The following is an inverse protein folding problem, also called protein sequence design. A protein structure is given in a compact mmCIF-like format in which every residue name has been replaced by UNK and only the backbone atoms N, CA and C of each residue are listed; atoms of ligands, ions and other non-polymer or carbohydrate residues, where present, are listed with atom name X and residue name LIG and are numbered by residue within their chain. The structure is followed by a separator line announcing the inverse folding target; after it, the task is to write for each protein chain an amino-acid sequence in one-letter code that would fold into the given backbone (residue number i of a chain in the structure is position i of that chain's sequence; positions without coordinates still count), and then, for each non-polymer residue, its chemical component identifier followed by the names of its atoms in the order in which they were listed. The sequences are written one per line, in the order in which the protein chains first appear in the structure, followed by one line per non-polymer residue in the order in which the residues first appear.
data_IF_028029863362
#
_entry.id   IF_028029863362
#
_cell.length_a   1.000
_cell.length_b   1.000
_cell.length_c   1.000
_cell.angle_alpha   90.00
_cell.angle_beta   90.00
_cell.angle_gamma   90.00
#
_symmetry.space_group_name_H-M   'P 1'
#
loop_
_entity.id
_entity.type
_entity.pdbx_description
1 polymer ?
#
# COMPACT_ATOMS: atom_id res chain seq x y z
N UNK A 1 8.70 -0.48 -22.84
CA UNK A 1 8.00 -1.87 -21.63
C UNK A 1 7.46 -1.63 -21.14
N UNK A 2 6.59 -0.24 -20.64
CA UNK A 2 5.95 0.03 -19.77
C UNK A 2 4.38 -0.04 -20.34
N UNK A 3 3.18 -0.98 -19.56
CA UNK A 3 2.38 -1.47 -20.17
C UNK A 3 1.17 0.16 -19.31
N UNK A 4 0.65 1.26 -19.91
CA UNK A 4 -0.24 1.77 -19.12
C UNK A 4 -1.65 1.48 -19.78
N UNK A 5 -2.64 1.33 -19.33
CA UNK A 5 -4.23 1.44 -19.41
C UNK A 5 -4.89 2.08 -18.77
N UNK A 6 -6.60 1.98 -19.08
CA UNK A 6 -7.09 2.85 -18.06
C UNK A 6 -7.36 2.92 -16.58
N UNK A 7 -7.33 1.76 -16.13
CA UNK A 7 -6.74 1.34 -14.90
C UNK A 7 -5.96 2.42 -14.38
N UNK A 8 -5.03 2.60 -14.68
CA UNK A 8 -3.87 3.55 -14.05
C UNK A 8 -4.65 4.67 -14.11
N UNK A 9 -5.14 5.33 -14.82
CA UNK A 9 -6.62 6.58 -14.37
C UNK A 9 -7.25 6.23 -13.46
N UNK A 10 -7.77 5.44 -13.43
CA UNK A 10 -8.62 4.75 -12.04
C UNK A 10 -8.04 4.86 -10.85
N UNK A 11 -6.68 4.70 -10.67
CA UNK A 11 -5.92 3.94 -9.71
C UNK A 11 -5.66 5.65 -9.00
N UNK A 12 -5.25 6.79 -10.13
CA UNK A 12 -4.96 8.11 -9.48
C UNK A 12 -6.53 8.43 -9.29
N UNK A 13 -7.21 8.22 -9.90
CA UNK A 13 -8.51 9.08 -9.44
C UNK A 13 -8.79 8.81 -7.68
N UNK A 14 -8.72 7.15 -7.57
CA UNK A 14 -9.06 6.20 -6.12
C UNK A 14 -8.42 6.85 -5.43
N UNK A 15 -7.04 7.36 -5.59
CA UNK A 15 -6.44 7.95 -4.39
C UNK A 15 -7.02 9.40 -4.81
N UNK A 16 -7.26 10.05 -5.16
CA UNK A 16 -7.57 11.37 -5.03
C UNK A 16 -9.26 11.22 -4.38
N UNK A 17 -10.30 9.99 -3.78
CA UNK A 17 -10.98 10.54 -3.32
C UNK A 17 -10.74 10.06 -1.84
N UNK A 18 -9.63 9.46 -1.23
CA UNK A 18 -9.36 9.98 -0.01
C UNK A 18 -9.21 11.19 0.36
N UNK A 19 -9.17 12.43 -0.80
CA UNK A 19 -9.01 13.58 0.38
C UNK A 19 -10.37 14.14 0.97
N UNK A 20 -10.19 15.12 2.01
CA UNK A 20 -11.33 15.30 2.02
C UNK A 20 -11.20 17.06 2.28
N UNK A 21 -12.50 17.72 2.28
CA UNK A 21 -12.15 19.43 2.70
C UNK A 21 -11.75 20.13 3.26
N UNK A 22 -11.50 19.35 4.76
CA UNK A 22 -11.16 19.89 5.64
C UNK A 22 -9.32 20.21 5.76
N UNK A 23 -8.59 18.96 4.77
CA UNK A 23 -7.33 19.01 4.64
C UNK A 23 -7.07 19.37 3.33
N UNK A 24 -8.35 19.50 2.08
CA UNK A 24 -7.28 20.25 0.81
C UNK A 24 -8.24 21.32 0.59
N UNK A 25 -8.10 22.14 0.70
CA UNK A 25 -8.97 23.65 0.92
C UNK A 25 -8.28 24.49 -0.71
N UNK A 26 -7.63 24.04 -0.97
CA UNK A 26 -7.06 25.09 -2.37
C UNK A 26 -6.95 24.23 -3.15
N UNK A 27 -6.94 25.01 -4.87
CA UNK A 27 -6.83 24.26 -5.76
C UNK A 27 -4.98 23.17 -6.16
N UNK A 28 -4.74 24.29 -5.30
CA UNK A 28 -2.66 23.89 -5.53
C UNK A 28 -2.39 22.68 -4.53
N UNK A 29 -3.06 22.51 -3.06
CA UNK A 29 -3.05 21.52 -2.68
C UNK A 29 -3.59 20.15 -3.59
N UNK A 30 -4.70 20.28 -3.69
CA UNK A 30 -5.29 19.15 -4.44
C UNK A 30 -4.68 18.89 -5.91
N UNK A 31 -3.93 19.70 -6.30
CA UNK A 31 -2.90 19.72 -7.78
C UNK A 31 -1.64 19.20 -7.06
N UNK A 32 -1.26 19.24 -5.68
CA UNK A 32 -0.28 18.64 -5.82
C UNK A 32 -0.52 17.00 -5.18
N UNK A 33 -1.91 16.69 -4.58
CA UNK A 33 -2.02 15.32 -4.14
C UNK A 33 -2.66 14.77 -5.27
N UNK A 34 -2.91 15.25 -6.49
CA UNK A 34 -3.03 14.75 -7.73
C UNK A 34 -1.51 14.30 -8.43
N UNK A 35 -0.37 15.31 -8.27
CA UNK A 35 1.37 15.14 -8.45
C UNK A 35 1.75 13.74 -7.65
N UNK A 36 0.85 13.71 -6.61
CA UNK A 36 1.20 12.70 -5.81
C UNK A 36 1.15 10.84 -6.18
N UNK A 37 -0.30 11.15 -6.76
CA UNK A 37 -1.04 10.07 -7.49
C UNK A 37 -0.37 9.71 -8.63
N UNK A 38 0.04 10.53 -9.32
CA UNK A 38 0.56 10.37 -10.77
C UNK A 38 2.06 9.53 -10.53
N UNK A 39 2.76 10.24 -9.62
CA UNK A 39 4.10 9.90 -9.47
C UNK A 39 3.65 8.38 -8.59
N UNK A 40 2.48 7.65 -8.00
CA UNK A 40 2.94 6.17 -7.04
C UNK A 40 2.10 5.56 -7.95
N UNK A 41 1.60 5.98 -9.56
CA UNK A 41 0.65 5.00 -10.04
C UNK A 41 1.94 5.46 -11.36
N UNK A 42 2.54 6.03 -11.84
CA UNK A 42 3.24 6.17 -13.16
C UNK A 42 4.56 5.81 -12.71
N UNK A 43 4.78 7.09 -12.33
CA UNK A 43 6.89 7.29 -12.14
C UNK A 43 7.12 6.31 -11.36
N UNK A 44 6.51 5.24 -9.63
CA UNK A 44 7.38 4.75 -9.52
C UNK A 44 7.75 3.32 -10.44
N UNK A 45 7.22 3.04 -11.07
CA UNK A 45 7.09 1.98 -12.28
C UNK A 45 8.42 1.89 -12.99
N UNK A 46 8.66 3.16 -13.53
CA UNK A 46 10.17 3.81 -14.12
C UNK A 46 11.54 3.70 -13.76
N UNK A 47 12.26 3.17 -14.37
CA UNK A 47 13.50 2.25 -14.42
C UNK A 47 14.42 3.55 -14.30
N UNK A 48 14.37 4.16 -15.84
CA UNK A 48 15.16 5.23 -16.23
C UNK A 48 14.85 6.78 -15.78
N UNK A 49 15.69 7.41 -15.72
CA UNK A 49 16.18 8.34 -15.47
C UNK A 49 15.45 9.89 -16.37
N UNK A 50 16.16 9.53 -17.65
CA UNK A 50 14.89 9.84 -18.71
C UNK A 50 13.28 10.11 -18.75
N UNK A 51 12.93 8.65 -18.35
CA UNK A 51 11.63 8.42 -18.77
C UNK A 51 10.67 9.50 -17.47
N UNK A 52 12.02 9.11 -15.93
CA UNK A 52 10.99 9.82 -14.64
C UNK A 52 11.30 11.37 -15.12
N UNK A 53 12.40 11.89 -15.84
CA UNK A 53 12.11 13.36 -16.45
C UNK A 53 11.43 13.70 -16.97
N UNK A 54 11.07 12.74 -17.99
CA UNK A 54 9.98 13.15 -19.26
C UNK A 54 8.29 13.44 -18.13
N UNK A 55 7.96 12.00 -16.95
CA UNK A 55 7.10 12.62 -16.55
C UNK A 55 7.23 14.21 -15.43
N UNK A 56 8.52 14.60 -14.80
CA UNK A 56 8.28 15.56 -14.20
C UNK A 56 8.19 16.52 -14.66
N UNK A 57 9.09 16.46 -16.06
CA UNK A 57 8.80 17.83 -16.98
C UNK A 57 7.33 18.01 -17.66
N UNK A 58 6.83 17.05 -17.73
CA UNK A 58 5.13 16.85 -18.57
C UNK A 58 4.16 17.86 -17.38
N UNK A 59 4.14 17.02 -16.43
CA UNK A 59 3.83 17.51 -14.90
C UNK A 59 3.79 19.06 -15.23
N UNK A 60 5.19 19.69 -14.90
CA UNK A 60 5.67 20.64 -14.25
C UNK A 60 4.51 21.49 -15.79
N UNK A 61 4.82 21.72 -17.45
CA UNK A 61 4.28 22.30 -18.28
C UNK A 61 2.56 22.22 -17.82
N UNK A 62 1.92 20.88 -17.91
CA UNK A 62 0.83 20.90 -17.26
C UNK A 62 0.34 22.61 -16.10
N UNK A 63 0.69 22.39 -15.09
CA UNK A 63 0.49 23.20 -14.27
C UNK A 63 1.30 24.90 -13.95
N UNK A 64 2.30 24.94 -15.01
CA UNK A 64 2.41 26.41 -15.62
C UNK A 64 1.24 26.81 -17.04
N UNK A 65 1.01 25.90 -17.78
CA UNK A 65 -0.42 25.92 -18.37
C UNK A 65 -1.86 26.79 -17.92
N UNK A 66 -1.99 26.42 -16.61
CA UNK A 66 -3.00 26.51 -15.82
C UNK A 66 -2.76 28.33 -14.91
N UNK A 67 -3.30 29.40 -15.50
CA UNK A 67 -2.52 30.66 -14.88
C UNK A 67 -3.12 30.77 -13.90
N UNK A 68 -4.07 29.65 -12.69
CA UNK A 68 -4.63 29.89 -11.62
C UNK A 68 -3.44 29.03 -10.98
N UNK A 69 -2.56 27.75 -11.29
CA UNK A 69 -1.77 27.16 -10.57
C UNK A 69 -0.60 27.54 -10.88
N UNK A 70 0.10 27.89 -11.72
CA UNK A 70 1.05 28.79 -12.25
C UNK A 70 1.53 29.68 -11.08
N UNK A 71 1.42 30.26 -10.22
CA UNK A 71 1.78 30.99 -8.80
C UNK A 71 2.31 30.29 -7.67
N UNK A 72 1.48 29.01 -7.85
CA UNK A 72 1.69 28.10 -7.07
C UNK A 72 2.42 26.84 -7.00
N UNK A 73 3.19 27.14 -8.30
CA UNK A 73 3.97 25.75 -8.54
C UNK A 73 5.03 25.37 -7.53
N UNK A 74 5.78 26.03 -6.96
CA UNK A 74 6.53 25.82 -5.72
C UNK A 74 6.18 25.02 -4.60
N UNK A 75 4.66 25.00 -4.23
CA UNK A 75 3.95 24.20 -2.78
C UNK A 75 3.63 23.07 -3.84
N UNK A 76 3.29 23.40 -4.72
CA UNK A 76 2.72 22.17 -5.37
C UNK A 76 3.82 20.35 -5.52
N UNK A 77 5.44 21.57 -6.28
CA UNK A 77 6.17 20.76 -6.22
C UNK A 77 6.94 20.38 -5.11
N UNK A 78 7.28 21.22 -3.70
CA UNK A 78 7.65 21.34 -3.05
C UNK A 78 8.20 19.49 -2.73
N UNK A 79 9.54 19.25 -2.23
CA UNK A 79 9.82 17.56 -2.02
C UNK A 79 10.20 18.10 -0.29
N UNK A 80 9.99 16.77 0.30
CA UNK A 80 9.53 15.67 -0.16
C UNK A 80 8.29 15.16 -0.60
N UNK A 81 7.48 14.63 -0.95
CA UNK A 81 5.83 14.09 -1.17
C UNK A 81 5.80 12.86 -0.69
N UNK A 82 5.10 13.16 0.46
CA UNK A 82 5.09 11.99 1.56
C UNK A 82 3.70 12.18 2.06
N UNK A 83 2.53 11.42 1.34
CA UNK A 83 1.56 11.35 1.99
C UNK A 83 0.80 9.96 2.47
N UNK A 84 -0.09 10.34 3.44
CA UNK A 84 -0.59 9.21 4.08
C UNK A 84 -1.55 9.81 5.08
N UNK A 85 -2.48 8.64 6.34
CA UNK A 85 -3.40 8.62 6.92
C UNK A 85 -2.72 7.80 8.19
N UNK A 86 -1.47 8.45 8.60
CA UNK A 86 -0.97 7.55 9.71
C UNK A 86 -0.60 8.70 10.91
N UNK A 87 -1.06 9.52 11.17
CA UNK A 87 -0.81 10.15 12.42
C UNK A 87 -1.20 9.78 13.67
N UNK A 88 -3.19 9.29 12.96
CA UNK A 88 -3.83 8.99 13.97
C UNK A 88 -3.71 7.31 13.91
N UNK A 89 -2.61 6.99 13.41
CA UNK A 89 -2.45 5.01 13.15
C UNK A 89 -2.68 4.86 15.07
N UNK A 90 -2.41 5.16 16.00
CA UNK A 90 -2.21 4.59 17.35
C UNK A 90 -3.45 4.77 18.12
N UNK A 91 -4.01 5.92 17.71
CA UNK A 91 -5.35 6.41 18.48
C UNK A 91 -6.35 5.50 18.14
N UNK A 92 -7.18 4.94 18.68
CA UNK A 92 -8.24 3.53 18.39
C UNK A 92 -9.27 4.32 18.80
N UNK A 93 -9.85 4.23 17.19
CA UNK A 93 -11.35 4.77 16.87
C UNK A 93 -11.54 6.73 16.20
N UNK A 94 -10.35 6.81 16.45
CA UNK A 94 -10.23 8.13 15.23
C UNK A 94 -10.00 7.83 13.80
N UNK A 95 -10.45 9.17 13.41
CA UNK A 95 -10.57 8.41 11.94
C UNK A 95 -9.42 9.22 11.29
N UNK A 96 -8.86 7.72 10.73
CA UNK A 96 -7.60 8.29 9.73
C UNK A 96 -7.66 9.25 8.66
N UNK A 97 -7.15 10.07 8.93
CA UNK A 97 -7.11 11.07 7.52
C UNK A 97 -6.27 11.33 6.89
N UNK A 98 -6.21 11.32 5.68
CA UNK A 98 -5.03 11.33 4.42
C UNK A 98 -4.72 13.23 4.55
N UNK A 99 -3.43 13.21 4.39
CA UNK A 99 -2.65 14.42 4.18
C UNK A 99 -1.36 14.58 4.17
N UNK A 100 -0.41 15.77 3.49
CA UNK A 100 0.87 15.67 2.96
C UNK A 100 1.74 15.92 4.62
N UNK A 101 2.02 15.10 5.07
CA UNK A 101 3.09 15.03 6.15
C UNK A 101 3.88 16.22 6.15
N UNK A 102 4.47 16.80 4.78
CA UNK A 102 5.33 17.49 4.53
C UNK A 102 6.87 17.66 4.45
N UNK A 103 7.34 17.08 5.40
CA UNK A 103 8.84 16.37 5.16
C UNK A 103 9.28 15.39 6.12
N UNK A 104 10.66 15.03 6.10
CA UNK A 104 10.79 14.03 6.81
C UNK A 104 11.28 13.89 7.69
N UNK A 105 11.51 14.39 8.80
CA UNK A 105 11.54 15.02 10.03
C UNK A 105 10.13 14.47 10.61
N UNK A 106 9.33 15.16 10.77
CA UNK A 106 7.37 14.75 10.74
C UNK A 106 6.95 13.43 10.29
N UNK A 107 7.35 13.13 9.21
CA UNK A 107 7.40 11.47 8.77
C UNK A 107 7.96 10.74 10.12
N UNK A 108 9.54 10.39 10.21
CA UNK A 108 10.33 10.20 11.17
C UNK A 108 9.42 10.20 12.61
N UNK A 109 9.01 11.26 13.18
CA UNK A 109 9.03 11.50 14.28
C UNK A 109 7.06 9.97 14.68
N UNK A 110 6.69 10.16 13.45
CA UNK A 110 5.72 9.17 13.86
C UNK A 110 5.96 7.83 13.49
N UNK A 111 6.37 7.66 12.47
CA UNK A 111 7.08 6.32 12.38
C UNK A 111 7.61 5.98 13.50
N UNK A 112 9.15 6.19 13.97
CA UNK A 112 9.56 5.97 15.52
C UNK A 112 8.77 5.73 16.58
N UNK A 113 7.71 6.41 16.38
CA UNK A 113 6.64 6.60 17.78
C UNK A 113 5.47 4.87 17.08
N UNK A 114 5.07 4.83 16.08
CA UNK A 114 4.48 3.64 15.79
C UNK A 114 5.36 2.14 15.57
N UNK A 115 6.78 2.20 15.36
CA UNK A 115 7.75 1.21 15.70
C UNK A 115 8.12 0.91 16.81
N UNK A 116 7.90 1.85 17.69
CA UNK A 116 7.92 1.71 19.38
C UNK A 116 6.82 0.64 19.62
N UNK A 117 5.73 1.38 19.62
CA UNK A 117 4.32 0.34 19.78
C UNK A 117 4.25 -0.58 19.22
N UNK A 118 4.33 -0.63 17.76
CA UNK A 118 4.72 -2.44 17.52
C UNK A 118 5.86 -3.72 18.47
N UNK A 119 6.72 -2.80 18.66
CA UNK A 119 8.19 -3.59 19.43
C UNK A 119 6.98 -3.89 20.72
N UNK A 120 6.45 -3.33 21.02
CA UNK A 120 6.08 -3.15 22.75
C UNK A 120 5.12 -4.65 22.19
N UNK A 121 4.32 -4.61 21.33
CA UNK A 121 3.40 -5.85 21.36
C UNK A 121 3.71 -6.80 20.52
N UNK A 122 4.85 -6.82 19.59
CA UNK A 122 5.73 -7.70 18.66
C UNK A 122 6.88 -8.42 19.00
N UNK A 123 7.28 -8.97 18.08
CA UNK A 123 8.60 -9.30 17.70
C UNK A 123 9.52 -8.07 17.24
N UNK A 124 10.68 -7.40 18.28
CA UNK A 124 11.16 -6.35 17.90
C UNK A 124 11.59 -6.41 16.92
N UNK A 125 11.54 -4.92 16.10
CA UNK A 125 12.40 -4.63 14.85
C UNK A 125 12.94 -2.97 14.92
N UNK A 126 14.67 -4.34 15.15
CA UNK A 126 15.10 -2.91 14.98
C UNK A 126 15.76 -1.94 13.75
N UNK A 127 14.94 -1.39 13.12
CA UNK A 127 14.75 -0.79 11.92
C UNK A 127 15.24 0.92 12.17
N UNK A 128 16.10 1.44 11.07
CA UNK A 128 16.52 2.82 11.15
C UNK A 128 15.75 3.64 9.81
N UNK A 129 15.19 4.25 10.13
CA UNK A 129 14.30 4.95 9.36
C UNK A 129 14.73 6.44 8.90
N UNK A 130 15.22 6.20 7.66
CA UNK A 130 16.27 7.11 6.50
C UNK A 130 15.17 7.61 5.66
N UNK A 131 15.35 8.95 4.91
CA UNK A 131 14.55 9.04 3.56
C UNK A 131 13.98 8.30 2.65
N UNK A 132 14.95 7.13 2.22
CA UNK A 132 14.33 6.16 1.48
C UNK A 132 13.73 5.52 1.90
N UNK A 133 13.79 4.77 3.31
CA UNK A 133 13.18 3.97 4.08
C UNK A 133 11.79 4.39 4.30
N UNK A 134 11.73 5.78 4.52
CA UNK A 134 10.26 6.56 4.74
C UNK A 134 9.24 6.56 3.61
N UNK A 135 9.91 6.63 2.38
CA UNK A 135 9.33 7.37 1.29
C UNK A 135 9.14 6.10 0.72
N UNK A 136 9.79 4.62 0.97
CA UNK A 136 9.39 3.33 1.02
C UNK A 136 7.96 2.58 1.63
N UNK A 137 8.03 3.36 2.61
CA UNK A 137 7.12 2.82 4.22
C UNK A 137 5.70 3.59 3.50
N UNK A 138 5.78 4.87 3.36
CA UNK A 138 4.87 5.84 2.75
C UNK A 138 4.25 4.90 1.46
N UNK A 139 4.80 4.53 0.39
CA UNK A 139 4.35 3.83 -0.69
C UNK A 139 3.63 2.81 -0.39
N UNK A 140 4.25 1.94 0.60
CA UNK A 140 3.72 0.53 0.92
C UNK A 140 2.55 0.82 1.71
N UNK A 141 2.09 1.80 2.56
CA UNK A 141 1.14 2.14 3.25
C UNK A 141 0.17 2.64 2.70
N UNK A 142 0.13 3.51 1.42
CA UNK A 142 -0.30 3.80 0.72
C UNK A 142 -1.26 2.44 -0.64
N UNK A 143 -0.52 1.87 -1.00
CA UNK A 143 -0.91 0.40 -1.41
C UNK A 143 -1.94 -0.40 -0.19
N UNK A 144 -1.44 -0.51 1.22
CA UNK A 144 -2.32 -1.20 2.23
C UNK A 144 -3.72 -0.65 2.06
N UNK A 145 -3.60 0.69 2.13
CA UNK A 145 -4.98 1.80 2.44
C UNK A 145 -5.57 1.39 1.17
N UNK A 146 -5.36 1.20 -0.26
CA UNK A 146 -6.14 1.08 -1.32
C UNK A 146 -7.53 -0.45 -1.69
N UNK A 147 -8.47 -0.11 -1.98
CA UNK A 147 -9.08 -1.32 -2.22
C UNK A 147 -8.81 -2.14 -3.66
N UNK A 148 -8.70 -3.08 -2.92
CA UNK A 148 -8.13 -4.00 -3.66
C UNK A 148 -6.81 -4.35 -3.70
N UNK A 149 -5.94 -3.50 -3.07
CA UNK A 149 -4.55 -3.01 -3.29
C UNK A 149 -3.52 -4.07 -3.52
N UNK A 150 -2.64 -3.94 -4.14
CA UNK A 150 -1.68 -5.39 -4.11
C UNK A 150 -0.44 -4.11 -4.81
N UNK A 151 0.96 -4.51 -4.19
CA UNK A 151 2.40 -3.94 -4.59
C UNK A 151 2.88 -5.58 -5.06
N UNK A 152 4.21 -5.56 -5.79
CA UNK A 152 5.30 -6.06 -6.05
C UNK A 152 6.79 -5.64 -5.37
N UNK A 153 7.20 -6.27 -4.43
CA UNK A 153 8.13 -5.51 -3.77
C UNK A 153 9.79 -5.69 -4.41
N UNK A 154 10.36 -5.18 -5.42
CA UNK A 154 11.18 -5.64 -5.57
C UNK A 154 13.17 -4.92 -4.87
N UNK A 155 13.51 -5.79 -4.92
CA UNK A 155 14.98 -5.19 -4.27
C UNK A 155 15.98 -6.79 -3.94
N UNK A 156 16.94 -6.32 -3.53
CA UNK A 156 18.02 -7.29 -3.06
C UNK A 156 17.75 -7.31 -1.39
N UNK A 157 17.88 -8.75 -0.94
CA UNK A 157 18.38 -9.24 0.46
C UNK A 157 18.70 -8.12 1.10
N UNK A 158 18.18 -8.21 2.34
CA UNK A 158 18.09 -7.10 3.33
C UNK A 158 18.00 -5.39 3.24
N UNK A 159 17.13 -5.33 1.98
CA UNK A 159 16.56 -3.91 1.96
C UNK A 159 15.44 -3.49 2.43
N UNK A 160 14.95 -4.39 4.23
CA UNK A 160 14.23 -4.17 4.54
C UNK A 160 12.67 -4.30 4.48
N UNK A 161 12.44 -4.69 2.61
CA UNK A 161 10.79 -5.11 2.38
C UNK A 161 10.04 -5.85 3.59
N UNK A 162 10.51 -6.66 4.05
CA UNK A 162 9.46 -7.48 4.86
C UNK A 162 9.13 -6.45 6.46
N UNK A 163 10.29 -5.97 6.75
CA UNK A 163 9.93 -4.95 7.95
C UNK A 163 8.93 -3.44 8.14
N UNK A 164 9.38 -3.42 6.49
CA UNK A 164 8.79 -1.94 6.40
C UNK A 164 7.46 -2.44 6.01
N UNK A 165 7.09 -3.40 5.06
CA UNK A 165 5.61 -3.73 4.90
C UNK A 165 5.06 -4.68 6.11
N UNK A 166 5.53 -5.13 7.56
CA UNK A 166 5.04 -5.25 8.87
C UNK A 166 4.56 -3.88 9.40
N UNK A 167 5.62 -2.33 9.33
CA UNK A 167 5.30 -1.47 10.02
C UNK A 167 3.89 -0.53 9.47
N UNK A 168 4.63 -0.75 8.30
CA UNK A 168 2.81 -0.21 7.27
C UNK A 168 1.74 -1.10 7.61
N UNK A 169 1.38 -2.08 7.70
CA UNK A 169 0.30 -3.06 8.06
C UNK A 169 0.25 -2.62 9.01
N UNK A 170 0.74 -2.33 10.04
CA UNK A 170 0.91 -2.16 11.43
C UNK A 170 0.04 -1.00 11.91
N UNK A 171 0.30 0.26 11.28
CA UNK A 171 0.58 1.54 10.64
C UNK A 171 -1.46 1.41 10.28
N UNK A 172 -1.26 0.51 9.50
CA UNK A 172 -2.67 0.61 8.67
C UNK A 172 -3.84 -0.07 9.44
N UNK A 173 -3.60 -0.30 10.89
CA UNK A 173 -4.44 -1.70 11.52
C UNK A 173 -4.71 -2.87 11.07
N UNK A 174 -4.06 -2.86 9.94
CA UNK A 174 -4.28 -4.37 9.62
C UNK A 174 -3.40 -5.67 10.41
N UNK A 175 -4.07 -6.98 9.96
CA UNK A 175 -3.21 -7.71 10.57
C UNK A 175 -2.56 -8.57 9.06
N UNK A 176 -1.32 -9.21 9.85
CA UNK A 176 -0.42 -9.99 9.09
C UNK A 176 -0.97 -11.40 8.78
N UNK A 177 -0.59 -11.66 7.49
CA UNK A 177 -0.94 -12.91 7.22
C UNK A 177 -0.21 -13.20 6.62
N UNK A 178 0.72 -14.65 6.74
CA UNK A 178 2.45 -14.85 6.57
C UNK A 178 1.70 -16.63 6.42
N UNK A 179 2.28 -17.42 5.46
CA UNK A 179 1.87 -19.04 5.14
C UNK A 179 3.41 -19.43 6.24
N UNK A 180 2.92 -20.30 6.43
CA UNK A 180 4.24 -21.51 7.04
C UNK A 180 4.59 -22.60 6.77
N UNK A 181 5.45 -22.42 5.57
CA UNK A 181 5.87 -24.17 4.72
C UNK A 181 6.55 -24.75 6.10
N UNK A 182 6.05 -26.50 5.72
CA UNK A 182 6.42 -27.39 6.68
C UNK A 182 6.75 -28.59 6.07
N UNK A 183 7.35 -29.49 6.08
CA UNK A 183 7.31 -30.82 5.04
C UNK A 183 6.33 -31.09 4.73
N UNK A 184 6.06 -31.27 3.57
CA UNK A 184 4.78 -31.74 3.03
C UNK A 184 3.81 -30.77 2.88
N UNK A 185 3.96 -29.77 2.89
CA UNK A 185 3.50 -27.99 2.27
C UNK A 185 3.12 -28.32 1.00
N UNK A 186 1.88 -28.42 0.41
CA UNK A 186 1.21 -28.57 -1.23
C UNK A 186 0.44 -27.40 -1.42
N UNK A 187 -0.16 -27.53 -2.59
CA UNK A 187 -1.30 -27.00 -2.71
C UNK A 187 -2.84 -26.97 -1.70
N UNK A 188 -3.11 -28.42 -1.44
CA UNK A 188 -4.08 -28.18 -0.14
C UNK A 188 -3.87 -27.71 0.69
N UNK A 189 -2.51 -27.85 1.50
CA UNK A 189 -2.44 -26.91 2.35
C UNK A 189 -2.48 -25.26 2.13
N UNK A 190 -2.22 -25.19 0.94
CA UNK A 190 -2.32 -23.57 0.58
C UNK A 190 -3.87 -23.34 0.95
N UNK A 191 -4.38 -23.86 -0.02
CA UNK A 191 -6.15 -23.59 -0.22
C UNK A 191 -6.62 -23.73 1.70
N UNK A 192 -6.02 -24.68 2.26
CA UNK A 192 -6.49 -24.32 3.61
C UNK A 192 -6.24 -22.84 4.50
N UNK A 193 -4.91 -22.64 4.32
CA UNK A 193 -4.52 -20.99 4.75
C UNK A 193 -5.14 -19.91 3.79
N UNK A 194 -5.59 -20.08 2.74
CA UNK A 194 -6.52 -19.34 1.89
C UNK A 194 -7.83 -19.48 2.54
N UNK A 195 -8.47 -20.54 2.96
CA UNK A 195 -9.90 -20.38 3.68
C UNK A 195 -9.55 -19.55 5.18
N UNK A 196 -8.32 -19.76 6.02
CA UNK A 196 -8.09 -18.89 7.20
C UNK A 196 -8.56 -17.74 6.46
N UNK A 197 -7.96 -17.34 5.77
CA UNK A 197 -7.78 -16.09 5.06
C UNK A 197 -8.98 -15.03 4.67
N UNK A 198 -10.02 -15.95 4.07
CA UNK A 198 -11.21 -15.70 3.99
C UNK A 198 -12.31 -15.78 5.21
N UNK A 199 -12.31 -16.77 6.16
CA UNK A 199 -12.78 -16.43 7.10
C UNK A 199 -12.79 -15.26 7.76
N UNK A 200 -11.27 -14.96 8.30
CA UNK A 200 -11.09 -14.19 9.04
C UNK A 200 -11.53 -12.53 8.52
N UNK A 201 -11.61 -12.38 6.79
CA UNK A 201 -12.18 -11.40 6.14
C UNK A 201 -13.64 -11.38 6.09
N UNK A 202 -14.70 -12.64 5.42
CA UNK A 202 -15.84 -12.72 5.48
C UNK A 202 -16.46 -12.68 6.49
N UNK A 203 -16.12 -13.37 8.28
CA UNK A 203 -17.10 -13.78 8.97
C UNK A 203 -16.28 -12.80 10.32
N UNK A 204 -14.93 -12.65 10.52
CA UNK A 204 -14.44 -11.89 11.58
C UNK A 204 -14.29 -10.19 11.46
N UNK A 205 -14.73 -9.82 10.09
CA UNK A 205 -14.10 -8.52 9.88
C UNK A 205 -12.99 -8.27 10.03
N UNK A 206 -12.32 -8.67 9.77
CA UNK A 206 -10.81 -8.28 9.57
C UNK A 206 -10.53 -8.05 8.81
N UNK A 207 -8.74 -7.08 8.76
CA UNK A 207 -8.36 -6.24 7.42
C UNK A 207 -7.46 -7.05 7.63
N UNK A 208 -6.95 -7.58 6.49
CA UNK A 208 -5.43 -8.46 6.41
C UNK A 208 -4.66 -7.79 5.47
N UNK A 209 -3.62 -7.75 5.22
CA UNK A 209 -2.24 -7.49 3.94
C UNK A 209 -1.45 -9.49 4.28
N UNK A 210 -1.54 -9.97 3.08
CA UNK A 210 -1.19 -11.52 2.80
C UNK A 210 0.63 -10.91 2.33
N UNK A 211 1.33 -11.19 3.11
CA UNK A 211 2.67 -11.23 2.96
C UNK A 211 3.32 -12.82 2.06
N UNK A 212 3.70 -12.79 1.01
CA UNK A 212 3.83 -13.97 -0.23
C UNK A 212 5.11 -13.36 -0.41
N UNK A 213 6.33 -14.16 -0.04
CA UNK A 213 7.81 -13.99 -0.40
C UNK A 213 8.24 -14.89 -1.67
N UNK A 214 9.44 -15.25 -2.58
CA UNK A 214 9.87 -16.05 -2.76
C UNK A 214 10.08 -17.42 -2.63
N UNK A 215 10.63 -17.01 -1.15
CA UNK A 215 10.87 -18.04 -0.18
C UNK A 215 9.12 -19.12 0.04
N UNK A 216 7.96 -18.30 0.06
CA UNK A 216 6.85 -19.36 0.17
C UNK A 216 6.18 -19.85 -1.21
N UNK A 217 7.03 -20.18 -2.11
CA UNK A 217 6.94 -20.71 -3.62
C UNK A 217 7.62 -22.25 -3.57
N UNK A 218 6.54 -23.56 -3.01
CA UNK A 218 7.01 -24.51 -3.18
C UNK A 218 6.60 -25.03 -4.13
N UNK A 219 5.43 -25.02 -5.08
CA UNK A 219 4.79 -25.26 -6.09
C UNK A 219 4.40 -24.27 -6.68
N UNK A 220 4.16 -24.75 -8.52
CA UNK A 220 4.08 -23.35 -9.13
C UNK A 220 2.40 -22.81 -9.40
N UNK A 221 1.77 -24.02 -9.01
CA UNK A 221 0.22 -23.67 -8.54
C UNK A 221 0.15 -22.48 -7.24
N UNK A 222 0.71 -22.34 -6.65
CA UNK A 222 0.57 -21.35 -6.01
C UNK A 222 0.20 -19.98 -6.60
N UNK A 223 1.10 -19.36 -7.86
CA UNK A 223 1.22 -18.49 -7.88
C UNK A 223 -0.48 -18.19 -8.97
N UNK A 224 -0.88 -19.49 -9.39
CA UNK A 224 -2.25 -19.88 -9.91
C UNK A 224 -3.11 -18.94 -9.27
N UNK A 225 -3.26 -19.29 -7.71
CA UNK A 225 -3.94 -19.51 -6.87
C UNK A 225 -3.89 -18.05 -6.31
N UNK A 226 -2.70 -17.24 -6.02
CA UNK A 226 -2.72 -15.79 -6.49
C UNK A 226 -3.29 -15.19 -6.93
N UNK A 227 -3.08 -15.78 -8.36
CA UNK A 227 -3.33 -14.59 -9.85
C UNK A 227 -5.46 -14.49 -9.58
N UNK A 228 -5.78 -16.01 -9.05
CA UNK A 228 -7.05 -15.95 -9.34
C UNK A 228 -7.67 -14.70 -7.90
N UNK A 229 -7.01 -14.84 -6.70
CA UNK A 229 -7.60 -13.59 -5.61
C UNK A 229 -7.14 -12.32 -6.19
N UNK A 230 -5.92 -11.95 -6.86
CA UNK A 230 -5.51 -10.67 -7.87
C UNK A 230 -6.80 -10.11 -8.60
N UNK A 231 -7.28 -11.01 -9.66
CA UNK A 231 -8.49 -10.77 -11.01
C UNK A 231 -9.25 -10.73 -10.76
N UNK A 232 -9.92 -11.88 -9.40
CA UNK A 232 -11.71 -12.13 -9.23
C UNK A 232 -12.09 -12.07 -7.81
N UNK A 233 -11.07 -11.92 -7.18
CA UNK A 233 -11.16 -11.82 -5.55
C UNK A 233 -11.37 -12.66 -4.94
N UNK A 234 -11.37 -14.08 -5.57
CA UNK A 234 -11.82 -15.54 -4.99
C UNK A 234 -10.96 -16.50 -5.73
N UNK A 235 -10.32 -17.79 -4.94
CA UNK A 235 -10.30 -18.26 -5.63
C UNK A 235 -11.12 -19.68 -5.90
N UNK A 236 -11.14 -20.17 -6.63
CA UNK A 236 -12.35 -21.12 -7.42
C UNK A 236 -12.63 -22.71 -6.97
N UNK A 237 -13.75 -22.66 -6.12
CA UNK A 237 -14.10 -24.17 -5.36
C UNK A 237 -13.01 -24.05 -3.91
N UNK A 238 -12.92 -23.03 -3.06
CA UNK A 238 -11.93 -23.02 -2.22
C UNK A 238 -12.98 -23.72 -1.01
N UNK A 239 -14.37 -23.89 -0.91
CA UNK A 239 -14.73 -23.53 0.25
C UNK A 239 -15.79 -24.98 -0.39
N UNK A 240 -16.35 -26.27 -0.01
CA UNK A 240 -17.47 -26.80 -0.33
C UNK A 240 -18.60 -26.14 0.20
N UNK A 241 -19.64 -26.96 -0.50
CA UNK A 241 -21.22 -25.96 -0.37
C UNK A 241 -21.53 -26.42 0.98
N UNK A 242 -20.91 -27.57 2.01
CA UNK A 242 -21.65 -26.90 3.04
C UNK A 242 -20.98 -26.20 4.05
N UNK A 243 -19.57 -26.12 3.71
CA UNK A 243 -18.71 -24.99 4.11
C UNK A 243 -19.19 -23.54 3.80
N UNK A 244 -19.75 -23.15 2.64
CA UNK A 244 -20.61 -22.20 2.16
C UNK A 244 -21.86 -21.58 2.56
N UNK A 245 -22.66 -22.91 3.02
CA UNK A 245 -23.84 -22.81 3.49
C UNK A 245 -23.93 -22.31 4.91
N UNK A 246 -22.79 -22.66 5.77
CA UNK A 246 -22.27 -22.36 7.08
C UNK A 246 -21.93 -21.25 7.37
N UNK A 247 -21.42 -20.56 6.41
CA UNK A 247 -20.86 -19.46 6.13
C UNK A 247 -21.92 -18.65 5.63
N UNK A 248 -22.73 -18.39 5.05
CA UNK A 248 -23.98 -17.93 4.91
C UNK A 248 -24.87 -17.70 5.91
N UNK A 249 -25.26 -18.60 6.05
CA UNK A 249 -26.61 -18.83 7.28
C UNK A 249 -25.98 -18.24 8.76
N UNK A 250 -24.65 -17.41 8.86
CA UNK A 250 -24.33 -16.64 9.99
C UNK A 250 -24.36 -15.49 9.62
#
# INVERSE_FOLDING_TARGET
HYIFNLRDLSRIFNGLVSTTPERFQTAAQMTRVWRNECLRVLYDRLIDTTDRKFIDDKMLSLTNDQPTLKPHVEIIFRQPSLFGDYRTALDIGEAKIYEDIQDYDAAKALFDEILQEYNEQYARMNLVLFEDALEHLTRIHRVIRMDKGNALLVGVGGSGKSSLTRLATFSAGCEIFEIKLSRGYNESSFREDLKIVYNKLGIENKKIVFMFGDQHVAEEGFLELINNMLTTGIVPALFADEEREAIIGN
#
